data_IF_846415623512
#
_entry.id   IF_846415623512
#
_cell.length_a   1.000
_cell.length_b   1.000
_cell.length_c   1.000
_cell.angle_alpha   90.00
_cell.angle_beta   90.00
_cell.angle_gamma   90.00
#
_symmetry.space_group_name_H-M   'P 1'
#
loop_
_entity.id
_entity.type
_entity.pdbx_description
1 polymer ?
#
# COMPACT_ATOMS: atom_id res chain seq x y z
N UNK A 1 -4.57 -4.25 16.09
CA UNK A 1 -3.39 -3.18 17.12
C UNK A 1 -3.30 -2.36 17.03
N UNK A 2 -3.50 -0.68 17.04
CA UNK A 2 -3.30 0.28 16.18
C UNK A 2 -1.86 0.88 17.01
N UNK A 3 -1.13 0.30 18.22
CA UNK A 3 0.25 1.15 18.80
C UNK A 3 1.34 0.73 17.84
N UNK A 4 1.43 -0.61 17.56
CA UNK A 4 2.96 -1.33 17.01
C UNK A 4 2.81 -0.96 15.43
N UNK A 5 1.68 -0.65 14.81
CA UNK A 5 1.62 -0.88 13.25
C UNK A 5 2.29 0.55 12.72
N UNK A 6 2.72 2.07 13.23
CA UNK A 6 3.44 2.82 13.07
C UNK A 6 4.86 2.33 12.84
N UNK A 7 5.11 1.88 14.00
CA UNK A 7 6.53 1.17 13.93
C UNK A 7 6.62 0.82 13.31
N UNK A 8 6.10 -0.64 12.25
CA UNK A 8 6.55 -1.58 11.36
C UNK A 8 6.19 -0.43 10.08
N UNK A 9 5.81 0.36 9.60
CA UNK A 9 5.77 1.42 8.60
C UNK A 9 7.36 2.02 8.40
N UNK A 10 8.05 2.70 9.76
CA UNK A 10 9.21 3.54 9.44
C UNK A 10 10.01 2.63 9.95
N UNK A 11 10.00 0.59 10.27
CA UNK A 11 10.72 -0.20 9.99
C UNK A 11 10.67 -0.47 8.46
N UNK A 12 9.84 -0.14 7.77
CA UNK A 12 9.63 -0.50 6.22
C UNK A 12 10.15 0.69 5.42
N UNK A 13 9.86 1.79 5.85
CA UNK A 13 10.55 3.02 5.32
C UNK A 13 12.06 2.81 5.18
N UNK A 14 12.70 2.23 6.34
CA UNK A 14 14.33 2.47 6.94
C UNK A 14 14.42 0.88 5.76
N UNK A 15 13.66 0.14 5.87
CA UNK A 15 14.51 -0.84 4.59
C UNK A 15 14.75 -0.54 3.45
N UNK A 16 13.76 0.02 2.91
CA UNK A 16 13.08 0.50 1.26
C UNK A 16 14.34 1.14 1.29
N UNK A 17 14.66 2.11 2.40
CA UNK A 17 15.65 3.10 2.03
C UNK A 17 17.29 2.47 2.07
N UNK A 18 17.59 1.13 2.80
CA UNK A 18 18.76 0.40 2.19
C UNK A 18 18.96 -0.74 1.60
N UNK A 19 17.85 -1.06 0.67
CA UNK A 19 17.78 -1.82 -0.20
C UNK A 19 17.86 -0.89 -1.77
N UNK A 20 18.96 -1.61 -2.68
CA UNK A 20 19.08 -0.82 -3.95
C UNK A 20 17.82 -1.43 -4.76
N UNK A 21 17.16 -0.03 -5.17
CA UNK A 21 16.36 -0.29 -5.95
C UNK A 21 16.11 0.69 -7.15
N UNK A 22 14.86 0.89 -8.09
CA UNK A 22 15.13 1.38 -8.93
C UNK A 22 14.58 2.76 -8.02
N UNK A 23 15.01 4.33 -8.17
CA UNK A 23 15.15 5.43 -7.49
C UNK A 23 13.33 5.74 -7.52
N UNK A 24 12.50 5.67 -8.27
CA UNK A 24 11.19 5.89 -8.08
C UNK A 24 10.34 4.90 -7.10
N UNK A 25 10.81 3.72 -7.97
CA UNK A 25 10.68 3.08 -6.82
C UNK A 25 10.58 2.80 -5.31
N UNK A 26 12.01 3.17 -5.34
CA UNK A 26 12.36 3.60 -3.50
C UNK A 26 12.04 4.71 -3.16
N UNK A 27 11.58 5.50 -3.76
CA UNK A 27 11.34 7.12 -3.15
C UNK A 27 9.90 6.97 -2.83
N UNK A 28 9.07 6.26 -3.65
CA UNK A 28 7.74 6.49 -3.58
C UNK A 28 7.44 5.23 -2.63
N UNK A 29 8.06 4.25 -2.42
CA UNK A 29 7.89 3.25 -1.34
C UNK A 29 8.30 4.04 -0.12
N UNK A 30 8.76 5.02 0.32
CA UNK A 30 9.55 5.36 1.53
C UNK A 30 8.67 6.16 2.06
N UNK A 31 7.79 6.99 1.12
CA UNK A 31 6.66 7.98 1.43
C UNK A 31 5.38 7.11 0.99
N UNK A 32 5.21 6.66 0.71
CA UNK A 32 4.49 5.54 0.92
C UNK A 32 4.25 5.28 2.89
N UNK A 33 5.32 4.10 2.79
CA UNK A 33 5.31 3.87 4.37
C UNK A 33 5.17 5.51 5.29
N UNK A 34 6.12 6.62 4.78
CA UNK A 34 5.73 7.71 5.96
C UNK A 34 4.83 8.15 5.82
N UNK A 35 3.85 8.05 4.82
CA UNK A 35 2.34 8.48 4.67
C UNK A 35 1.79 7.74 5.82
N UNK A 36 1.88 6.16 5.52
CA UNK A 36 1.17 5.44 6.59
C UNK A 36 1.74 5.65 8.49
N UNK A 37 3.15 5.56 8.11
CA UNK A 37 3.25 6.02 10.14
C UNK A 37 2.62 7.06 10.62
N UNK A 38 2.58 8.47 9.33
CA UNK A 38 1.96 9.69 10.14
C UNK A 38 0.45 9.64 10.26
N UNK A 39 0.05 8.72 9.21
CA UNK A 39 -1.68 8.61 9.21
C UNK A 39 -1.74 7.81 10.66
N UNK A 40 -1.46 6.69 11.10
CA UNK A 40 -1.51 5.50 12.04
C UNK A 40 -1.28 6.16 13.09
N UNK A 41 -0.39 7.35 13.56
CA UNK A 41 0.03 7.88 14.26
C UNK A 41 -1.19 9.23 14.70
N UNK A 42 -1.44 9.43 13.76
CA UNK A 42 -2.70 11.02 14.30
C UNK A 42 -3.75 10.35 14.61
N UNK A 43 -4.33 8.86 13.63
CA UNK A 43 -4.92 8.31 14.19
C UNK A 43 -5.18 7.32 15.36
N UNK A 44 -3.66 6.78 16.01
CA UNK A 44 -4.11 6.43 17.53
C UNK A 44 -4.43 8.12 18.40
N UNK A 45 -4.61 9.21 18.71
CA UNK A 45 -4.57 10.11 18.86
C UNK A 45 -6.47 10.56 18.74
N UNK A 46 -6.83 10.52 17.18
CA UNK A 46 -8.35 10.30 16.98
C UNK A 46 -8.84 9.31 17.91
N UNK A 47 -8.44 8.03 18.08
CA UNK A 47 -9.03 6.87 18.51
C UNK A 47 -8.71 7.05 20.17
N UNK A 48 -7.61 7.90 20.99
CA UNK A 48 -7.61 8.39 21.96
C UNK A 48 -8.57 9.07 22.73
N UNK A 49 -8.57 10.39 22.02
CA UNK A 49 -9.85 11.08 22.28
C UNK A 49 -11.35 10.50 21.67
N UNK A 50 -11.79 9.68 21.13
CA UNK A 50 -12.93 9.02 20.65
C UNK A 50 -13.05 8.46 22.05
N UNK A 51 -12.14 7.29 22.94
CA UNK A 51 -12.18 6.77 24.17
C UNK A 51 -11.86 7.68 25.27
N UNK A 52 -12.02 9.26 25.04
CA UNK A 52 -11.82 9.94 26.57
C UNK A 52 -10.67 9.99 27.08
N UNK A 53 -9.37 9.05 27.18
CA UNK A 53 -8.36 9.21 27.01
C UNK A 53 -7.52 10.57 27.36
N UNK A 54 -7.88 11.06 26.27
CA UNK A 54 -7.17 12.50 25.76
C UNK A 54 -9.37 13.34 25.56
N UNK A 55 -9.35 14.59 26.33
CA UNK A 55 -10.03 15.61 26.02
C UNK A 55 -9.61 16.57 24.68
N UNK A 56 -9.22 16.22 23.56
CA UNK A 56 -9.18 17.76 22.80
C UNK A 56 -10.65 17.98 22.53
N UNK A 57 -10.18 19.96 22.54
CA UNK A 57 -10.89 20.74 22.28
C UNK A 57 -11.36 20.78 20.92
N UNK A 58 -12.77 20.80 20.57
CA UNK A 58 -13.36 20.17 19.16
C UNK A 58 -12.47 20.62 17.66
N UNK A 59 -11.94 21.89 17.87
CA UNK A 59 -11.61 22.39 16.76
C UNK A 59 -9.85 21.83 16.65
N UNK A 60 -9.61 21.13 18.04
CA UNK A 60 -8.18 20.30 17.53
C UNK A 60 -8.20 18.74 17.41
N UNK A 61 -9.42 18.20 17.93
CA UNK A 61 -9.90 16.89 17.30
C UNK A 61 -10.22 16.88 15.74
N UNK A 62 -10.77 18.02 15.54
CA UNK A 62 -11.22 18.31 13.74
C UNK A 62 -9.89 18.57 13.06
N UNK A 63 -8.59 19.07 13.66
CA UNK A 63 -7.61 19.14 12.62
C UNK A 63 -6.59 17.93 12.83
N UNK A 64 -6.50 17.09 13.77
CA UNK A 64 -5.74 16.33 14.08
C UNK A 64 -6.72 15.17 12.97
N UNK A 65 -7.90 14.71 13.06
CA UNK A 65 -8.93 13.60 11.91
C UNK A 65 -8.34 14.36 10.69
N UNK A 66 -8.30 15.60 10.04
CA UNK A 66 -8.01 16.25 8.90
C UNK A 66 -6.44 15.82 8.66
N UNK A 67 -5.51 15.93 9.13
CA UNK A 67 -4.43 15.71 9.07
C UNK A 67 -3.97 14.06 8.93
N UNK A 68 -4.80 13.65 9.78
CA UNK A 68 -4.93 12.33 9.40
C UNK A 68 -5.13 11.38 8.04
N UNK A 69 -6.08 12.35 7.50
CA UNK A 69 -6.82 11.83 6.51
C UNK A 69 -5.82 12.63 5.43
N UNK A 70 -5.32 13.76 5.85
CA UNK A 70 -3.91 13.94 4.38
C UNK A 70 -3.00 13.33 4.17
N UNK A 71 -2.64 12.36 5.63
CA UNK A 71 -1.43 11.88 5.15
C UNK A 71 -1.57 10.19 4.91
N UNK A 72 -3.07 9.93 5.07
CA UNK A 72 -3.45 8.68 4.26
C UNK A 72 -3.89 8.87 3.36
N UNK A 73 -4.35 9.83 2.27
CA UNK A 73 -4.49 9.97 0.80
C UNK A 73 -3.04 10.15 0.55
N UNK A 74 -1.83 11.14 0.54
CA UNK A 74 -0.44 10.88 0.67
C UNK A 74 -0.23 9.89 0.11
N UNK A 75 0.07 9.08 1.49
CA UNK A 75 0.40 6.99 1.25
C UNK A 75 -0.16 6.65 0.26
N UNK A 76 -1.79 6.89 0.03
CA UNK A 76 -2.62 5.76 -1.06
C UNK A 76 -1.98 6.52 -2.48
N UNK A 77 -1.51 7.82 -2.57
CA UNK A 77 -1.17 8.69 -3.97
C UNK A 77 0.04 8.24 -4.22
N UNK A 78 1.66 8.12 -3.27
CA UNK A 78 2.53 7.31 -3.63
C UNK A 78 2.54 5.84 -3.75
N UNK A 79 1.52 4.94 -3.32
CA UNK A 79 1.48 3.81 -3.95
C UNK A 79 1.15 3.32 -4.67
N UNK A 80 -0.31 3.72 -5.27
CA UNK A 80 -0.64 3.95 -6.68
C UNK A 80 0.48 4.08 -8.03
N UNK A 81 1.14 5.42 -7.52
CA UNK A 81 2.85 6.17 -8.37
C UNK A 81 3.52 4.42 -8.21
N UNK A 82 3.79 4.13 -7.38
CA UNK A 82 4.70 2.80 -6.94
C UNK A 82 4.40 2.02 -7.45
N UNK A 83 2.95 1.45 -7.53
CA UNK A 83 2.23 0.54 -8.24
C UNK A 83 2.62 0.68 -9.70
N UNK A 84 2.68 1.79 -10.45
CA UNK A 84 2.58 2.08 -11.83
C UNK A 84 3.81 1.67 -12.02
N UNK A 85 5.07 2.49 -11.19
CA UNK A 85 6.78 2.38 -11.65
C UNK A 85 6.78 0.87 -11.59
N UNK A 86 6.61 -0.39 -10.49
CA UNK A 86 6.84 -1.13 -10.53
C UNK A 86 6.12 -2.42 -11.90
N UNK A 87 5.02 -2.09 -12.01
CA UNK A 87 4.00 -2.60 -13.54
C UNK A 87 4.75 -2.54 -14.40
N UNK A 88 5.61 -1.20 -14.71
CA UNK A 88 6.36 -0.86 -15.95
C UNK A 88 7.56 -1.87 -16.11
N UNK A 89 8.37 -1.80 -15.00
CA UNK A 89 9.35 -2.43 -14.76
C UNK A 89 9.48 -4.41 -15.01
N UNK A 90 8.21 -4.36 -14.00
CA UNK A 90 7.89 -5.82 -14.40
C UNK A 90 7.42 -6.42 -15.40
N UNK A 91 6.67 -5.39 -16.25
CA UNK A 91 6.38 -5.83 -17.91
C UNK A 91 7.72 -5.72 -18.67
N UNK A 92 8.50 -4.85 -18.56
CA UNK A 92 9.92 -5.20 -19.40
C UNK A 92 10.60 -6.28 -18.98
N UNK A 93 10.73 -6.89 -18.04
CA UNK A 93 11.67 -7.74 -17.57
C UNK A 93 10.92 -9.16 -17.72
N UNK A 94 9.59 -9.30 -17.98
CA UNK A 94 9.09 -10.73 -18.37
C UNK A 94 9.29 -10.64 -19.63
N UNK A 95 8.93 -9.61 -20.66
CA UNK A 95 9.16 -9.31 -21.95
C UNK A 95 11.39 -9.46 -22.28
N UNK A 96 11.70 -9.10 -21.25
CA UNK A 96 13.43 -9.63 -22.13
C UNK A 96 13.29 -10.91 -21.56
N UNK A 97 13.08 -11.22 -20.75
CA UNK A 97 13.46 -12.93 -20.25
C UNK A 97 12.57 -13.83 -21.61
N UNK A 98 11.56 -13.34 -21.58
CA UNK A 98 10.96 -14.47 -22.73
C UNK A 98 11.54 -14.57 -24.27
N UNK A 99 12.25 -13.12 -24.33
CA UNK A 99 13.05 -13.19 -25.40
C UNK A 99 14.72 -13.43 -25.27
N UNK A 100 14.92 -13.86 -24.62
CA UNK A 100 16.32 -14.22 -24.18
C UNK A 100 16.59 -15.69 -24.85
N UNK A 101 17.20 -15.31 -25.63
CA UNK A 101 18.38 -16.73 -26.31
C UNK A 101 18.92 -17.66 -25.22
N UNK A 102 18.51 -18.90 -25.46
CA UNK A 102 19.47 -19.83 -24.51
C UNK A 102 19.74 -20.44 -25.13
N UNK A 103 21.39 -20.90 -24.07
CA UNK A 103 22.79 -21.70 -25.30
C UNK A 103 22.95 -22.29 -24.07
N UNK A 104 22.64 -22.54 -23.24
CA UNK A 104 23.01 -24.04 -22.23
C UNK A 104 22.42 -24.52 -21.64
N UNK A 105 22.32 -25.94 -21.30
CA UNK A 105 21.54 -27.06 -20.73
C UNK A 105 21.38 -26.31 -18.98
N UNK A 106 19.85 -26.06 -18.70
CA UNK A 106 19.69 -25.80 -17.21
C UNK A 106 19.42 -24.19 -17.54
N UNK A 107 19.24 -23.25 -17.84
CA UNK A 107 18.87 -22.09 -18.71
C UNK A 107 17.53 -21.79 -18.64
N UNK A 108 17.26 -22.90 -18.78
CA UNK A 108 15.43 -22.88 -18.96
C UNK A 108 14.78 -23.18 -17.45
N UNK A 109 15.27 -23.77 -16.84
CA UNK A 109 14.76 -24.24 -15.69
C UNK A 109 15.06 -22.93 -14.71
N UNK A 110 16.08 -22.02 -14.63
CA UNK A 110 16.07 -20.94 -14.01
C UNK A 110 15.36 -19.58 -14.80
N UNK A 111 15.26 -19.63 -15.45
CA UNK A 111 14.16 -19.19 -16.43
C UNK A 111 13.08 -19.23 -16.26
N UNK A 112 12.08 -20.29 -15.88
CA UNK A 112 11.09 -20.43 -15.81
C UNK A 112 10.56 -19.72 -14.45
N UNK A 113 11.66 -20.63 -13.33
CA UNK A 113 11.34 -19.89 -11.88
C UNK A 113 11.56 -18.31 -11.60
N UNK A 114 12.60 -17.60 -12.69
CA UNK A 114 12.67 -15.95 -12.70
C UNK A 114 11.53 -15.77 -13.05
N UNK A 115 10.70 -16.04 -14.48
CA UNK A 115 9.08 -16.03 -14.91
C UNK A 115 8.25 -16.24 -13.53
N UNK A 116 8.42 -16.95 -13.16
CA UNK A 116 7.10 -17.59 -11.97
C UNK A 116 7.30 -16.50 -10.91
N UNK A 117 8.16 -15.72 -10.59
CA UNK A 117 8.90 -14.80 -9.17
C UNK A 117 8.51 -13.29 -9.94
N UNK A 118 8.63 -13.18 -11.55
CA UNK A 118 7.70 -12.11 -11.69
C UNK A 118 6.52 -12.01 -11.67
N UNK A 119 5.53 -13.39 -11.81
CA UNK A 119 4.41 -13.19 -12.55
C UNK A 119 3.38 -13.15 -10.87
N UNK A 120 4.13 -13.53 -10.27
CA UNK A 120 3.68 -13.49 -8.51
C UNK A 120 4.03 -11.96 -8.15
N UNK A 121 5.14 -11.16 -8.31
CA UNK A 121 5.24 -9.96 -8.29
C UNK A 121 4.27 -8.74 -9.15
N UNK A 122 3.87 -9.27 -9.96
CA UNK A 122 2.97 -8.63 -10.69
C UNK A 122 1.87 -9.02 -10.20
N UNK A 123 1.04 -10.03 -10.00
CA UNK A 123 -0.21 -10.13 -9.40
C UNK A 123 -0.31 -9.35 -7.97
N UNK A 124 1.15 -9.61 -6.91
CA UNK A 124 1.01 -8.72 -5.96
C UNK A 124 0.48 -7.06 -6.05
N UNK A 125 1.56 -6.80 -6.93
CA UNK A 125 1.45 -5.37 -7.37
C UNK A 125 -0.51 -4.39 -7.82
N UNK A 126 -0.34 -5.71 -8.79
CA UNK A 126 -1.97 -5.58 -9.03
C UNK A 126 -3.03 -5.62 -8.25
N UNK A 127 -2.73 -6.56 -7.22
CA UNK A 127 -4.01 -6.64 -6.22
C UNK A 127 -3.62 -5.45 -5.16
N UNK A 128 -2.34 -5.01 -4.73
CA UNK A 128 -2.27 -3.61 -4.20
C UNK A 128 -2.29 -2.27 -4.78
N UNK A 129 -2.35 -1.86 -5.96
CA UNK A 129 -2.86 -1.40 -7.11
C UNK A 129 -4.88 -0.73 -6.77
N UNK A 130 -5.49 -2.33 -7.23
CA UNK A 130 -6.74 -2.27 -6.83
C UNK A 130 -7.61 -2.12 -6.24
N UNK A 131 -6.56 -2.30 -4.81
CA UNK A 131 -7.21 -1.94 -3.25
C UNK A 131 -6.79 -0.04 -3.02
N UNK A 132 -5.71 0.11 -3.21
CA UNK A 132 -5.36 1.82 -3.36
C UNK A 132 -6.29 2.45 -4.72
N UNK A 133 -7.20 2.15 -5.50
CA UNK A 133 -7.23 2.48 -6.15
C UNK A 133 -9.10 2.95 -5.70
N UNK A 134 -9.24 1.95 -4.64
CA UNK A 134 -10.87 2.03 -3.99
C UNK A 134 -10.75 2.84 -3.18
N UNK A 135 -9.32 2.66 -1.97
CA UNK A 135 -9.20 2.98 -0.80
C UNK A 135 -9.17 4.81 -0.75
N UNK A 136 -8.60 5.10 -1.39
CA UNK A 136 -8.23 6.38 -1.77
C UNK A 136 -8.99 7.49 -1.85
N UNK A 137 -10.54 7.22 -2.08
CA UNK A 137 -11.59 7.65 -2.17
C UNK A 137 -12.67 8.55 -0.99
N UNK A 138 -11.60 7.08 0.09
CA UNK A 138 -12.06 7.43 1.54
C UNK A 138 -11.61 8.95 2.38
N UNK A 139 -9.94 8.64 2.10
CA UNK A 139 -9.44 10.03 2.65
C UNK A 139 -10.30 10.97 1.49
N UNK A 140 -9.88 10.89 0.07
CA UNK A 140 -10.20 12.08 -0.47
C UNK A 140 -11.94 12.64 -0.21
N UNK A 141 -12.91 11.44 0.27
CA UNK A 141 -14.35 12.34 0.80
C UNK A 141 -14.31 13.03 2.36
N UNK A 142 -13.63 12.41 3.05
CA UNK A 142 -13.10 12.60 4.41
C UNK A 142 -12.29 14.18 4.53
N UNK A 143 -11.86 14.84 3.29
CA UNK A 143 -11.25 15.79 3.20
C UNK A 143 -12.51 17.03 2.76
N UNK A 144 -13.15 16.34 2.10
CA UNK A 144 -14.37 17.24 1.28
C UNK A 144 -13.73 17.37 -0.32
N UNK A 145 -12.58 16.80 -0.55
CA UNK A 145 -12.23 16.66 -2.39
C UNK A 145 -13.18 16.14 -3.34
N UNK A 146 -14.38 14.88 -2.99
CA UNK A 146 -15.21 14.43 -3.34
C UNK A 146 -16.42 14.54 -2.72
N UNK A 147 -17.52 13.73 -3.28
CA UNK A 147 -18.97 14.16 -2.44
C UNK A 147 -19.68 12.82 -2.86
N UNK A 148 -19.06 11.39 -2.78
CA UNK A 148 -19.33 10.29 -2.38
C UNK A 148 -19.96 10.44 -1.30
N UNK A 149 -21.00 9.48 -1.71
CA UNK A 149 -22.18 8.95 0.00
C UNK A 149 -21.34 7.47 0.51
N UNK A 150 -21.70 7.94 1.68
CA UNK A 150 -21.08 7.21 2.32
C UNK A 150 -21.53 5.29 2.31
N UNK A 151 -22.38 5.24 1.44
CA UNK A 151 -23.05 4.00 0.98
C UNK A 151 -21.97 3.63 -0.38
N UNK A 152 -21.36 4.45 -1.24
CA UNK A 152 -20.10 4.03 -1.89
C UNK A 152 -18.93 3.54 -1.16
N UNK A 153 -18.86 4.03 -0.44
CA UNK A 153 -17.47 4.78 0.15
C UNK A 153 -17.70 2.84 1.24
N UNK A 154 -18.77 2.29 2.11
CA UNK A 154 -18.61 1.61 2.35
C UNK A 154 -18.50 0.39 1.50
N UNK A 155 -19.19 0.30 0.21
CA UNK A 155 -19.05 -0.89 -0.42
C UNK A 155 -17.58 -0.78 -1.00
N UNK A 156 -17.04 0.02 -1.62
CA UNK A 156 -15.40 0.82 -1.26
C UNK A 156 -14.61 -0.40 -0.46
N UNK A 157 -14.76 0.16 1.16
CA UNK A 157 -14.09 -0.66 2.20
C UNK A 157 -14.54 -2.46 2.45
N UNK A 158 -16.12 -2.26 1.88
CA UNK A 158 -15.83 -3.73 2.02
C UNK A 158 -15.33 -4.84 0.70
N UNK A 159 -15.06 -4.17 -0.38
CA UNK A 159 -14.34 -4.97 -1.45
C UNK A 159 -13.33 -5.01 -1.01
N UNK A 160 -12.43 -4.23 -0.56
CA UNK A 160 -11.02 -4.35 0.11
C UNK A 160 -10.65 -4.93 0.94
N UNK A 161 -12.03 -4.78 2.27
CA UNK A 161 -11.68 -6.12 3.06
C UNK A 161 -11.72 -7.22 2.96
N UNK A 162 -12.57 -8.03 1.96
CA UNK A 162 -12.67 -8.89 1.30
C UNK A 162 -11.52 -9.70 0.90
N UNK A 163 -10.92 -8.76 -0.22
CA UNK A 163 -9.80 -8.77 -0.87
C UNK A 163 -8.82 -9.15 0.38
N UNK A 164 -8.54 -8.32 0.69
CA UNK A 164 -7.42 -8.38 1.88
C UNK A 164 -7.92 -9.94 2.89
N UNK A 165 -8.85 -10.01 3.03
CA UNK A 165 -9.35 -11.67 4.09
C UNK A 165 -8.56 -12.41 2.98
N UNK A 166 -8.91 -12.59 1.77
CA UNK A 166 -8.58 -13.81 1.19
C UNK A 166 -7.25 -14.07 1.06
N UNK A 167 -6.50 -12.92 1.03
CA UNK A 167 -5.03 -13.11 0.50
C UNK A 167 -4.29 -13.57 2.09
N UNK A 168 -5.20 -13.11 3.45
CA UNK A 168 -4.48 -13.80 4.75
C UNK A 168 -4.68 -15.02 5.05
N UNK A 169 -5.99 -15.45 4.24
CA UNK A 169 -6.51 -16.61 4.23
C UNK A 169 -5.83 -17.78 3.66
N UNK A 170 -5.43 -16.91 2.08
CA UNK A 170 -4.26 -18.28 1.55
C UNK A 170 -3.14 -18.32 2.26
N UNK A 171 -2.23 -17.18 2.78
CA UNK A 171 -1.39 -16.82 3.54
C UNK A 171 -0.80 -18.06 4.67
N UNK A 172 -1.66 -18.26 5.02
CA UNK A 172 -2.10 -18.94 6.81
C UNK A 172 -2.15 -20.77 6.35
N UNK A 173 -3.26 -20.57 5.19
CA UNK A 173 -3.82 -22.00 4.95
C UNK A 173 -3.12 -22.77 4.18
N UNK A 174 -2.13 -21.86 3.01
CA UNK A 174 -1.22 -22.56 2.15
C UNK A 174 0.19 -23.34 2.81
N UNK A 175 -0.17 -24.23 3.20
CA UNK A 175 0.84 -25.35 2.93
C UNK A 175 1.19 -26.90 2.42
#
# INVERSE_FOLDING_TARGET
MRLGKPIEHLQAALRAAQIAAEPGEQITTICRQLGYFGYLTYDTFVWANAIKFFNFKPSTAEKVSKNANRLWLAGILFSITHGLLKAGRLANEVKKLQNAHLTEKGQDVDRDAKLGNLYNARDATRHQFIIDLLDVWIPASNLGFTNLNDGVLGIFGLITSLMAFRQQWLAVNSK
#
